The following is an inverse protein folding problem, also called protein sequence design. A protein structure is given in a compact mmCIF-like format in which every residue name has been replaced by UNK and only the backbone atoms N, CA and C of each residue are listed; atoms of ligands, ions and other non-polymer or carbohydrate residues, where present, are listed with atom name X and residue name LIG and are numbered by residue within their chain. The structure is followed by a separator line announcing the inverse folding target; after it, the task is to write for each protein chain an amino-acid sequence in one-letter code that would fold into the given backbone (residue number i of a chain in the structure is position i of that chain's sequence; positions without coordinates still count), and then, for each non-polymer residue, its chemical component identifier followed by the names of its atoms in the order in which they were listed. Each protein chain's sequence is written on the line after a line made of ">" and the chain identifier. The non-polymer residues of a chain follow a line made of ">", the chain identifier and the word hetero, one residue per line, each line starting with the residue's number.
data_IF_884098933736
#
_entry.id   IF_884098933736
#
_cell.length_a   1.000
_cell.length_b   1.000
_cell.length_c   1.000
_cell.angle_alpha   90.00
_cell.angle_beta   90.00
_cell.angle_gamma   90.00
#
_symmetry.space_group_name_H-M   'P 1'
#
loop_
_entity.id
_entity.type
_entity.pdbx_description
1 polymer ?
#
# COMPACT_ATOMS: atom_id res chain seq x y z
N UNK A 1 11.78 4.28 -14.70
CA UNK A 1 10.67 3.91 -13.40
C UNK A 1 10.15 4.98 -12.60
N UNK A 2 9.60 5.41 -12.38
CA UNK A 2 9.47 6.88 -11.77
C UNK A 2 9.34 6.52 -10.20
N UNK A 3 9.84 7.48 -9.55
CA UNK A 3 9.63 7.55 -7.71
C UNK A 3 8.39 8.06 -7.68
N UNK A 4 8.30 7.35 -6.42
CA UNK A 4 7.21 8.12 -5.76
C UNK A 4 6.40 9.35 -4.84
N UNK A 5 7.88 10.14 -5.09
CA UNK A 5 8.56 11.26 -4.00
C UNK A 5 10.36 11.32 -4.45
N UNK A 6 10.37 12.46 -4.19
CA UNK A 6 11.82 12.97 -4.33
C UNK A 6 12.28 12.96 -2.98
N UNK A 7 13.82 12.91 -2.85
CA UNK A 7 14.30 12.71 -1.34
C UNK A 7 14.42 14.44 -0.42
N UNK A 8 14.15 15.35 -1.43
CA UNK A 8 14.02 16.71 -0.50
C UNK A 8 12.81 16.49 -0.23
N UNK A 9 11.74 16.00 -0.74
CA UNK A 9 10.38 15.76 -0.03
C UNK A 9 10.30 15.84 1.21
N UNK A 10 10.88 14.58 1.51
CA UNK A 10 11.28 13.60 2.74
C UNK A 10 11.81 14.55 3.33
N UNK A 11 12.85 15.03 3.02
CA UNK A 11 13.24 16.18 3.85
C UNK A 11 12.66 17.41 4.81
N UNK A 12 11.80 17.79 4.10
CA UNK A 12 10.58 18.90 3.94
C UNK A 12 9.96 17.91 5.01
N UNK A 13 8.64 17.38 4.47
CA UNK A 13 7.87 16.56 5.04
C UNK A 13 8.80 16.23 6.60
N UNK A 14 9.41 15.72 6.96
CA UNK A 14 10.41 15.53 8.44
C UNK A 14 10.60 17.10 9.46
N UNK A 15 10.44 18.43 8.43
CA UNK A 15 10.91 19.39 8.74
C UNK A 15 12.53 19.25 9.53
N UNK A 16 13.61 18.28 8.52
CA UNK A 16 14.95 18.34 9.33
C UNK A 16 15.93 18.72 8.18
N UNK A 17 17.16 18.84 8.49
CA UNK A 17 18.38 19.11 7.51
C UNK A 17 18.22 18.32 6.89
N UNK A 18 19.30 18.70 5.98
CA UNK A 18 19.85 17.23 4.73
C UNK A 18 19.87 15.76 5.22
N UNK A 19 19.21 15.12 4.77
CA UNK A 19 19.05 13.51 5.18
C UNK A 19 19.96 12.45 4.94
N UNK A 20 20.39 11.91 5.59
CA UNK A 20 21.34 10.55 5.14
C UNK A 20 20.63 10.20 3.80
N UNK A 21 21.43 10.62 2.81
CA UNK A 21 20.73 9.73 1.49
C UNK A 21 20.99 8.55 1.39
N UNK A 22 21.81 7.48 2.29
CA UNK A 22 21.54 6.40 1.93
C UNK A 22 20.17 5.61 2.94
N UNK A 23 19.99 6.20 4.02
CA UNK A 23 18.75 5.97 5.21
C UNK A 23 17.69 6.20 4.05
N UNK A 24 17.56 7.91 3.85
CA UNK A 24 16.42 8.20 3.06
C UNK A 24 16.18 7.07 1.72
N UNK A 25 16.95 6.80 0.81
CA UNK A 25 16.81 5.89 -0.10
C UNK A 25 16.25 4.31 0.69
N UNK A 26 16.70 3.83 1.09
CA UNK A 26 16.07 2.79 1.99
C UNK A 26 15.20 2.83 2.40
N UNK A 27 14.53 3.81 3.17
CA UNK A 27 12.99 4.40 3.30
C UNK A 27 11.97 4.12 2.53
N UNK A 28 12.14 5.13 1.39
CA UNK A 28 11.76 5.46 0.01
C UNK A 28 11.68 3.82 -0.53
N UNK A 29 12.65 2.77 -0.45
CA UNK A 29 12.78 1.74 -0.98
C UNK A 29 11.40 0.49 -0.21
N UNK A 30 11.76 0.79 1.03
CA UNK A 30 10.74 0.29 2.01
C UNK A 30 9.08 0.50 2.25
N UNK A 31 8.67 1.76 1.92
CA UNK A 31 7.45 2.44 1.73
C UNK A 31 6.81 1.92 0.21
N UNK A 32 7.71 2.03 -0.83
CA UNK A 32 7.70 1.24 -2.40
C UNK A 32 7.02 0.22 -2.19
N UNK A 33 7.93 -0.56 -1.36
CA UNK A 33 7.32 -2.06 -1.36
C UNK A 33 6.25 -2.90 -0.76
N UNK A 34 5.89 -1.69 0.68
CA UNK A 34 4.80 -2.20 1.00
C UNK A 34 3.62 -1.75 0.18
N UNK A 35 3.55 -0.37 -0.13
CA UNK A 35 2.51 -0.08 -1.06
C UNK A 35 2.32 -1.12 -2.61
N UNK A 36 3.58 -1.60 -3.04
CA UNK A 36 3.15 -2.42 -3.96
C UNK A 36 2.47 -3.83 -3.64
N UNK A 37 2.86 -3.95 -2.29
CA UNK A 37 2.13 -5.33 -2.10
C UNK A 37 0.59 -5.13 -1.29
N UNK A 38 0.40 -3.86 -1.27
CA UNK A 38 -0.83 -3.25 -0.74
C UNK A 38 -1.58 -2.93 -2.08
N UNK A 39 -1.11 -2.36 -2.90
CA UNK A 39 -2.19 -1.96 -4.12
C UNK A 39 -1.79 -2.57 -5.30
N UNK A 40 -1.08 -3.76 -5.18
CA UNK A 40 -1.03 -4.65 -6.41
C UNK A 40 0.11 -3.87 -7.80
N UNK A 41 -0.10 -2.44 -8.06
CA UNK A 41 0.58 -1.99 -8.89
C UNK A 41 1.91 -3.00 -9.58
N UNK A 42 1.81 -2.75 -10.56
CA UNK A 42 3.75 -3.32 -11.22
C UNK A 42 4.45 -1.97 -11.48
N UNK A 43 3.27 -1.03 -11.72
CA UNK A 43 3.78 0.00 -11.90
C UNK A 43 3.75 1.29 -11.28
N UNK A 44 4.31 2.81 -11.19
CA UNK A 44 3.63 3.87 -10.40
C UNK A 44 2.84 4.43 -11.46
N UNK A 45 2.06 5.55 -11.26
CA UNK A 45 0.91 6.14 -12.33
C UNK A 45 1.85 7.55 -12.35
N UNK A 46 1.57 8.12 -13.52
CA UNK A 46 2.38 9.06 -13.84
C UNK A 46 1.72 10.00 -14.45
N UNK A 47 1.06 11.12 -13.91
CA UNK A 47 1.77 11.62 -12.38
C UNK A 47 1.18 10.73 -11.42
N UNK A 48 1.82 11.00 -10.59
CA UNK A 48 1.78 10.15 -8.81
C UNK A 48 0.67 10.66 -8.57
N UNK A 49 -0.62 9.86 -8.25
CA UNK A 49 -1.65 10.41 -7.26
C UNK A 49 -1.05 11.07 -5.81
N UNK A 50 -1.93 12.48 -5.65
CA UNK A 50 -1.69 12.57 -4.16
C UNK A 50 -1.69 11.88 -3.12
N UNK A 51 -2.99 11.09 -3.00
CA UNK A 51 -2.85 10.29 -2.19
C UNK A 51 -2.22 8.76 -2.12
N UNK A 52 -1.03 8.27 -3.16
CA UNK A 52 -0.13 7.55 -3.21
C UNK A 52 1.02 8.27 -2.95
N UNK A 53 1.31 9.42 -3.53
CA UNK A 53 2.25 10.30 -2.60
C UNK A 53 2.08 10.62 -1.03
N UNK A 54 1.10 10.87 -0.76
CA UNK A 54 1.40 11.15 0.71
C UNK A 54 1.19 9.85 1.36
N UNK A 55 0.72 8.82 1.14
CA UNK A 55 1.21 7.51 1.87
C UNK A 55 2.44 7.33 1.88
N UNK A 56 3.50 7.18 0.50
CA UNK A 56 4.56 7.09 0.21
C UNK A 56 5.56 7.96 1.25
N UNK A 57 5.79 9.29 1.31
CA UNK A 57 5.71 10.23 2.31
C UNK A 57 5.79 9.38 3.64
N UNK A 58 4.60 9.52 4.32
CA UNK A 58 4.19 9.14 5.41
C UNK A 58 5.02 7.99 6.03
N UNK A 59 4.83 6.34 4.71
CA UNK A 59 5.81 5.58 5.32
C UNK A 59 7.08 5.39 5.42
N UNK A 60 7.37 6.28 4.30
CA UNK A 60 9.15 6.42 4.20
C UNK A 60 9.50 6.85 5.62
N UNK A 61 8.90 8.47 6.03
CA UNK A 61 9.05 9.03 7.28
C UNK A 61 9.23 8.15 8.55
N UNK A 62 8.31 7.10 8.73
CA UNK A 62 8.04 5.68 9.72
C UNK A 62 9.08 4.96 9.33
N UNK A 63 9.44 5.00 8.28
CA UNK A 63 10.86 3.31 7.88
C UNK A 63 11.58 4.60 8.32
N UNK A 64 12.39 5.75 8.29
CA UNK A 64 13.42 6.72 8.05
C UNK A 64 13.70 6.54 9.80
N UNK A 65 12.91 6.75 10.94
CA UNK A 65 12.53 6.82 12.05
C UNK A 65 12.82 5.83 13.22
N UNK A 66 12.11 4.52 12.47
CA UNK A 66 12.52 3.12 13.04
C UNK A 66 12.43 2.55 12.09
N UNK A 67 13.74 2.02 11.79
CA UNK A 67 14.43 1.08 10.23
C UNK A 67 14.17 -0.08 11.02
N UNK A 68 14.21 -0.48 12.25
CA UNK A 68 13.89 -1.81 12.49
C UNK A 68 12.43 -2.35 12.58
N UNK A 69 11.87 -1.41 12.45
CA UNK A 69 10.14 -1.33 13.25
C UNK A 69 9.79 -2.10 14.50
N UNK A 70 10.69 -1.86 15.08
CA UNK A 70 10.85 -2.79 16.56
C UNK A 70 9.43 -2.09 17.38
N UNK A 71 8.90 -3.25 18.01
CA UNK A 71 7.09 -2.90 18.56
C UNK A 71 7.99 -2.15 19.80
N UNK A 72 7.58 -0.97 19.54
CA UNK A 72 7.62 0.75 20.90
C UNK A 72 8.65 -0.62 22.01
N UNK A 73 9.61 -0.39 22.18
CA UNK A 73 10.00 -0.38 24.05
C UNK A 73 9.78 1.04 24.88
N UNK A 74 8.97 0.73 25.47
CA UNK A 74 9.13 2.07 26.26
C UNK A 74 10.23 2.73 27.14
N UNK A 75 10.72 3.12 26.24
CA UNK A 75 11.90 4.22 27.03
C UNK A 75 11.46 5.43 27.97
N UNK A 76 10.95 5.30 29.34
CA UNK A 76 10.58 6.57 29.66
C UNK A 76 9.32 6.67 29.64
N UNK A 77 8.94 7.96 29.67
CA UNK A 77 7.62 8.58 29.66
C UNK A 77 7.00 8.60 28.03
N UNK A 78 7.84 8.62 26.88
CA UNK A 78 7.07 8.99 25.76
C UNK A 78 7.24 7.51 25.10
N UNK A 79 5.72 6.97 24.75
CA UNK A 79 5.46 5.58 23.71
C UNK A 79 5.70 5.54 22.78
N UNK A 80 6.49 5.19 21.74
CA UNK A 80 6.42 4.99 20.67
C UNK A 80 6.26 3.92 19.66
N UNK A 81 4.41 3.93 20.50
CA UNK A 81 3.35 2.74 20.06
C UNK A 81 2.71 3.04 18.56
N UNK A 82 2.94 4.51 18.32
CA UNK A 82 1.71 4.70 16.79
C UNK A 82 2.05 3.96 15.56
N UNK A 83 3.47 4.31 15.87
CA UNK A 83 4.19 3.78 13.85
C UNK A 83 3.81 2.56 13.45
N UNK A 84 3.39 1.45 13.88
CA UNK A 84 2.66 0.13 13.63
C UNK A 84 0.98 0.43 13.22
N UNK A 85 0.48 0.90 14.55
CA UNK A 85 -1.15 1.20 14.08
C UNK A 85 -1.08 2.35 12.99
N UNK A 86 -0.14 3.15 12.69
CA UNK A 86 -0.65 3.98 11.31
C UNK A 86 0.38 3.78 10.49
N UNK A 87 1.08 2.49 9.92
CA UNK A 87 1.45 2.23 9.24
C UNK A 87 0.53 0.87 8.82
N UNK A 88 -0.07 0.09 9.56
CA UNK A 88 -1.45 -0.71 9.23
C UNK A 88 -2.28 0.23 8.35
N UNK A 89 -3.27 1.65 9.32
CA UNK A 89 -4.33 2.03 8.40
C UNK A 89 -3.65 2.82 6.92
N UNK A 90 -2.04 3.36 6.82
CA UNK A 90 -2.15 3.81 5.40
C UNK A 90 -1.93 2.66 4.51
N UNK A 91 -1.78 1.34 4.76
CA UNK A 91 -1.92 0.10 4.00
C UNK A 91 -3.15 -0.53 3.81
N UNK A 92 -4.13 -0.59 4.69
CA UNK A 92 -5.60 -0.58 4.57
C UNK A 92 -5.99 0.09 3.76
N UNK A 93 -6.33 1.48 4.18
CA UNK A 93 -6.40 2.92 2.99
C UNK A 93 -6.01 2.56 1.59
N UNK A 94 -4.93 2.51 1.53
CA UNK A 94 -4.39 1.94 -0.04
C UNK A 94 -4.51 0.55 -0.82
N UNK A 95 -4.95 -0.52 0.08
CA UNK A 95 -5.61 -1.28 -0.55
C UNK A 95 -7.09 -1.60 -0.48
N UNK A 96 -7.98 -0.63 0.40
CA UNK A 96 -9.21 0.18 -0.04
C UNK A 96 -9.43 1.25 -1.41
N UNK A 97 -8.45 1.68 -1.87
CA UNK A 97 -8.66 1.99 -3.06
C UNK A 97 -8.09 1.59 -4.22
N UNK A 98 -7.14 0.46 -3.86
CA UNK A 98 -6.72 0.60 -5.73
C UNK A 98 -7.17 -1.53 -5.52
N UNK A 99 -7.47 -2.21 -4.53
CA UNK A 99 -8.28 -3.49 -4.62
C UNK A 99 -9.45 -3.54 -4.48
N UNK A 100 -10.07 -2.49 -3.88
CA UNK A 100 -11.64 -2.35 -3.76
C UNK A 100 -12.68 -3.00 -5.42
N UNK A 101 -13.40 -4.20 -5.64
CA UNK A 101 -14.31 -4.64 -6.15
C UNK A 101 -15.02 -3.75 -6.96
N UNK A 102 -15.54 -2.59 -5.43
CA UNK A 102 -16.98 -1.69 -6.54
C UNK A 102 -16.22 -0.46 -7.59
N UNK A 103 -14.30 -0.60 -6.94
CA UNK A 103 -13.92 0.41 -8.07
C UNK A 103 -13.29 -0.20 -9.34
N UNK A 104 -13.00 -1.41 -9.10
CA UNK A 104 -12.86 -2.35 -10.06
C UNK A 104 -13.93 -3.21 -11.26
N UNK A 105 -14.80 -1.85 -11.76
CA UNK A 105 -15.03 -2.39 -12.66
C UNK A 105 -14.66 -3.57 -13.97
N UNK A 106 -15.01 -4.73 -13.63
CA UNK A 106 -14.09 -5.44 -14.81
C UNK A 106 -14.36 -7.24 -14.02
N UNK A 107 -16.07 -7.21 -13.56
CA UNK A 107 -16.57 -8.46 -13.74
C UNK A 107 -16.12 -10.24 -12.49
N UNK A 108 -16.68 -11.02 -12.56
CA UNK A 108 -16.08 -12.32 -11.64
C UNK A 108 -14.63 -12.74 -12.73
N UNK A 109 -13.76 -12.81 -12.14
CA UNK A 109 -12.43 -13.25 -12.51
C UNK A 109 -12.52 -14.26 -13.52
N UNK A 110 -13.88 -15.12 -12.97
CA UNK A 110 -14.11 -16.88 -13.93
C UNK A 110 -15.54 -16.48 -14.09
N UNK A 111 -16.12 -16.27 -15.45
CA UNK A 111 -17.41 -16.89 -15.94
C UNK A 111 -17.20 -18.03 -15.74
N UNK A 112 -17.56 -19.19 -14.83
CA UNK A 112 -17.57 -20.47 -15.55
C UNK A 112 -18.07 -21.05 -16.13
N UNK A 113 -18.19 -21.50 -17.26
CA UNK A 113 -18.85 -21.89 -18.72
C UNK A 113 -20.34 -22.66 -17.94
N UNK A 114 -21.64 -21.74 -18.39
CA UNK A 114 -22.76 -22.19 -18.13
C UNK A 114 -22.48 -23.49 -18.08
N UNK A 115 -23.37 -24.49 -16.81
CA UNK A 115 -23.28 -25.97 -17.20
C UNK A 115 -23.80 -26.30 -18.06
N UNK A 116 -23.44 -27.11 -18.95
CA UNK A 116 -24.47 -27.88 -20.46
C UNK A 116 -25.20 -28.48 -19.78
N UNK A 117 -26.12 -28.88 -18.18
CA UNK A 117 -27.08 -28.72 -17.98
C UNK A 117 -27.99 -27.88 -17.32
N UNK A 118 -28.88 -27.82 -17.61
CA UNK A 118 -30.27 -27.33 -17.61
C UNK A 118 -31.29 -28.43 -16.33
N UNK A 119 -31.94 -27.25 -14.92
CA UNK A 119 -33.01 -28.75 -14.24
C UNK A 119 -34.42 -28.23 -14.30
N UNK A 120 -34.99 -29.00 -15.48
CA UNK A 120 -36.66 -28.94 -15.70
C UNK A 120 -37.27 -29.69 -14.78
N UNK A 121 -38.15 -29.10 -14.07
CA UNK A 121 -39.49 -30.30 -13.57
C UNK A 121 -38.35 -31.66 -13.28
N UNK A 122 -37.58 -31.97 -12.52
CA UNK A 122 -36.85 -32.98 -11.90
C UNK A 122 -36.18 -33.72 -13.01
N UNK A 123 -35.78 -33.38 -14.00
CA UNK A 123 -35.19 -34.39 -14.97
C UNK A 123 -33.96 -33.48 -15.41
N UNK A 124 -32.37 -34.04 -15.37
CA UNK A 124 -31.39 -33.19 -15.77
C UNK A 124 -31.34 -33.41 -17.49
N UNK A 125 -31.15 -32.28 -17.88
CA UNK A 125 -30.69 -32.12 -19.61
C UNK A 125 -29.64 -31.64 -20.09
N UNK A 126 -29.47 -32.01 -21.17
CA UNK A 126 -27.62 -31.62 -21.52
C UNK A 126 -28.34 -31.12 -22.62
N UNK A 127 -27.66 -29.59 -23.32
CA UNK A 127 -27.73 -28.95 -24.29
C UNK A 127 -27.04 -28.98 -25.29
#
# INVERSE_FOLDING_TARGET
>A
MADLFELTELADYLQQGPLDEASATVARRKASGWLRSATKLTAWPDPVPDDLWGWAIELAALAYDNPAMLASEQVGATSRTADRGRLAAILDAARAAYLDPATAGGGPLHSFPEPDWQWQGGIVTRR
#
